data_IF_040517849609
#
_entry.id   IF_040517849609
#
_cell.length_a   1.000
_cell.length_b   1.000
_cell.length_c   1.000
_cell.angle_alpha   90.00
_cell.angle_beta   90.00
_cell.angle_gamma   90.00
#
_symmetry.space_group_name_H-M   'P 1'
#
loop_
_entity.id
_entity.type
_entity.pdbx_description
1 polymer ?
#
# COMPACT_ATOMS: atom_id res chain seq x y z
N UNK A 1 -10.21 -24.90 0.20
CA UNK A 1 -10.98 -23.52 -0.51
C UNK A 1 -9.67 -23.04 -0.07
N UNK A 2 -9.16 -22.07 -1.00
CA UNK A 2 -7.72 -21.73 -0.88
C UNK A 2 -8.02 -19.88 -0.62
N UNK A 3 -7.08 -18.82 -0.07
CA UNK A 3 -7.33 -17.86 -0.24
C UNK A 3 -6.75 -16.94 -1.45
N UNK A 4 -7.71 -15.96 -1.83
CA UNK A 4 -7.25 -15.13 -2.99
C UNK A 4 -6.44 -14.29 -2.64
N UNK A 5 -6.27 -14.47 -1.66
CA UNK A 5 -5.09 -13.32 -1.83
C UNK A 5 -3.43 -13.87 -1.79
N UNK A 6 -3.06 -15.15 -0.36
CA UNK A 6 -2.34 -15.73 -0.31
C UNK A 6 -1.84 -16.95 -0.98
N UNK A 7 -3.03 -17.52 -1.13
CA UNK A 7 -2.98 -18.87 -1.66
C UNK A 7 -2.99 -19.54 -0.98
N UNK A 8 -2.83 -20.10 0.35
CA UNK A 8 -3.10 -20.51 1.31
C UNK A 8 -4.43 -21.28 1.49
N UNK A 9 -4.00 -22.65 1.49
CA UNK A 9 -5.63 -23.65 2.46
C UNK A 9 -6.22 -22.53 3.21
N UNK A 10 -7.62 -22.44 3.50
CA UNK A 10 -8.28 -22.05 4.32
C UNK A 10 -8.86 -22.57 5.23
N UNK A 11 -8.48 -22.69 6.57
CA UNK A 11 -9.27 -23.49 7.57
C UNK A 11 -10.61 -22.55 7.89
N UNK A 12 -11.48 -23.56 7.62
CA UNK A 12 -12.89 -22.85 8.16
C UNK A 12 -13.55 -22.03 6.68
N UNK A 13 -14.68 -21.02 7.40
CA UNK A 13 -15.24 -20.45 6.58
C UNK A 13 -14.75 -19.48 5.78
N UNK A 14 -13.41 -18.92 6.35
CA UNK A 14 -12.96 -17.63 5.50
C UNK A 14 -13.62 -16.58 5.46
N UNK A 15 -13.12 -15.63 4.64
CA UNK A 15 -13.97 -13.66 5.02
C UNK A 15 -14.32 -13.35 3.88
N UNK A 16 -14.94 -12.36 3.42
CA UNK A 16 -14.75 -12.17 1.88
C UNK A 16 -13.88 -11.01 1.39
N UNK A 17 -13.21 -10.99 0.46
CA UNK A 17 -12.26 -10.28 0.67
C UNK A 17 -12.03 -9.12 0.02
N UNK A 18 -13.45 -8.87 -0.71
CA UNK A 18 -14.03 -7.41 -1.75
C UNK A 18 -14.01 -6.18 -0.83
N UNK A 19 -12.74 -5.39 -1.78
CA UNK A 19 -12.64 -5.29 -2.89
C UNK A 19 -11.13 -5.32 -2.86
N UNK A 20 -10.17 -6.08 -2.05
CA UNK A 20 -8.78 -6.33 -2.29
C UNK A 20 -8.98 -7.66 -2.50
N UNK A 21 -10.17 -8.25 -3.24
CA UNK A 21 -10.09 -9.75 -3.94
C UNK A 21 -11.32 -10.13 -4.32
N UNK A 22 -11.64 -10.94 -5.42
CA UNK A 22 -13.02 -11.05 -5.36
C UNK A 22 -13.31 -12.16 -5.28
N UNK A 23 -12.55 -13.44 -4.20
CA UNK A 23 -13.42 -14.04 -3.26
C UNK A 23 -13.39 -14.57 -2.03
N UNK A 24 -13.06 -15.45 -1.06
CA UNK A 24 -12.58 -15.89 -0.10
C UNK A 24 -10.83 -15.82 0.18
N UNK A 25 -10.94 -14.79 1.94
CA UNK A 25 -9.76 -14.69 2.05
C UNK A 25 -9.53 -15.23 3.56
N UNK A 26 -8.68 -15.87 3.59
CA UNK A 26 -8.36 -16.52 5.27
C UNK A 26 -8.11 -15.25 6.16
N UNK A 27 -8.60 -15.79 7.92
CA UNK A 27 -8.34 -14.62 8.47
C UNK A 27 -7.12 -13.91 8.80
N UNK A 28 -6.31 -14.41 8.18
CA UNK A 28 -4.53 -13.15 8.37
C UNK A 28 -4.83 -12.10 7.05
N UNK A 29 -5.31 -12.65 6.49
CA UNK A 29 -5.15 -11.89 4.84
C UNK A 29 -6.62 -10.85 5.49
N UNK A 30 -7.43 -11.45 6.09
CA UNK A 30 -8.19 -10.26 6.19
C UNK A 30 -8.05 -9.06 7.37
N UNK A 31 -7.29 -9.29 8.06
CA UNK A 31 -6.92 -8.12 9.22
C UNK A 31 -5.42 -7.41 8.36
N UNK A 32 -4.81 -8.57 7.25
CA UNK A 32 -3.36 -7.77 7.03
C UNK A 32 -3.71 -6.79 6.23
N UNK A 33 -4.63 -7.46 5.49
CA UNK A 33 -5.19 -7.10 3.90
C UNK A 33 -6.44 -5.85 3.46
N UNK A 34 -7.13 -6.69 3.86
CA UNK A 34 -8.48 -6.08 3.69
C UNK A 34 -9.12 -5.37 4.16
N UNK A 35 -8.96 -5.67 5.64
CA UNK A 35 -9.48 -4.26 6.54
C UNK A 35 -8.59 -3.17 6.75
N UNK A 36 -7.53 -3.01 6.45
CA UNK A 36 -6.52 -1.78 5.56
C UNK A 36 -7.02 -0.96 4.45
N UNK A 37 -7.26 -2.25 3.46
CA UNK A 37 -8.10 -1.48 2.33
C UNK A 37 -8.81 -0.86 2.64
N UNK A 38 -9.74 -0.98 3.25
CA UNK A 38 -11.35 -0.70 3.09
C UNK A 38 -11.42 0.65 4.12
N UNK A 39 -10.48 0.45 4.93
CA UNK A 39 -10.29 1.80 5.49
C UNK A 39 -9.42 2.68 5.03
N UNK A 40 -8.70 2.35 4.49
CA UNK A 40 -8.20 3.36 3.39
C UNK A 40 -9.07 4.18 2.54
N UNK A 41 -10.14 3.01 1.70
CA UNK A 41 -11.26 3.65 0.46
C UNK A 41 -12.28 4.33 1.28
N UNK A 42 -12.57 4.32 2.78
CA UNK A 42 -13.37 5.05 3.43
C UNK A 42 -13.05 6.05 3.44
N UNK A 43 -11.33 6.36 4.12
CA UNK A 43 -11.23 8.07 4.14
C UNK A 43 -10.67 8.37 3.28
N UNK A 44 -10.28 8.26 1.89
CA UNK A 44 -9.91 9.05 1.11
C UNK A 44 -10.61 10.24 1.09
N UNK A 45 -11.68 10.45 0.86
CA UNK A 45 -12.22 11.85 1.16
C UNK A 45 -11.40 13.29 1.99
N UNK A 46 -10.75 12.56 3.27
CA UNK A 46 -9.96 13.33 3.82
C UNK A 46 -8.57 13.53 3.48
N UNK A 47 -8.18 12.79 2.89
CA UNK A 47 -6.93 12.70 2.29
C UNK A 47 -5.90 12.93 3.00
N UNK A 48 -5.61 12.55 4.42
CA UNK A 48 -4.83 12.48 5.26
C UNK A 48 -4.40 11.27 5.51
N UNK A 49 -4.67 10.58 5.32
CA UNK A 49 -3.31 8.60 5.15
C UNK A 49 -3.29 7.94 4.20
N UNK A 50 -2.08 7.62 4.31
CA UNK A 50 -1.60 7.08 2.90
C UNK A 50 -1.60 5.54 3.47
N UNK A 51 -1.00 4.69 2.65
CA UNK A 51 -1.31 3.30 2.47
C UNK A 51 0.29 3.05 2.48
N UNK A 52 0.58 2.05 3.10
CA UNK A 52 2.24 1.34 2.78
C UNK A 52 1.93 0.10 2.53
N UNK A 53 2.50 -0.39 1.45
CA UNK A 53 2.21 -1.96 1.10
C UNK A 53 3.63 -2.71 0.98
N UNK A 54 3.36 -3.35 1.66
CA UNK A 54 4.68 -4.38 2.34
C UNK A 54 4.45 -5.57 1.49
N UNK A 55 5.34 -6.64 1.47
CA UNK A 55 5.75 -7.61 0.51
C UNK A 55 4.76 -8.58 1.92
N UNK A 56 4.39 -8.31 2.70
CA UNK A 56 3.18 -8.90 3.85
C UNK A 56 2.17 -8.51 4.22
N UNK A 57 1.70 -7.14 4.31
CA UNK A 57 0.73 -6.16 4.77
C UNK A 57 0.64 -5.26 4.20
N UNK A 58 -0.62 -4.52 4.55
CA UNK A 58 -0.88 -3.24 4.28
C UNK A 58 -1.00 -2.23 5.63
N UNK A 59 -0.36 -0.86 5.57
CA UNK A 59 -0.20 -0.54 7.17
C UNK A 59 -0.76 1.15 6.75
N UNK A 60 -1.66 1.35 7.28
CA UNK A 60 -2.51 3.10 7.51
C UNK A 60 -1.43 3.67 7.78
N UNK A 61 -0.68 4.81 7.30
CA UNK A 61 0.26 5.63 7.56
C UNK A 61 -0.29 7.16 7.19
N UNK A 62 0.14 7.98 9.01
CA UNK A 62 0.11 9.80 8.64
C UNK A 62 1.42 10.01 8.68
N UNK A 63 1.72 11.42 7.87
CA UNK A 63 2.72 11.91 8.21
C UNK A 63 2.90 12.88 9.73
N UNK A 64 4.16 12.94 10.46
CA UNK A 64 4.10 13.22 11.45
C UNK A 64 3.71 14.84 11.83
N UNK A 65 3.83 15.54 10.78
CA UNK A 65 3.11 17.04 10.73
C UNK A 65 2.25 16.84 9.62
N UNK A 66 1.62 18.13 9.14
CA UNK A 66 1.06 18.14 7.96
C UNK A 66 1.28 17.45 6.65
N UNK A 67 2.27 17.39 6.30
CA UNK A 67 2.59 16.98 5.37
C UNK A 67 4.02 16.09 5.56
N UNK A 68 4.17 14.49 4.68
CA UNK A 68 5.10 14.07 4.39
C UNK A 68 6.39 14.76 4.34
N UNK A 69 7.65 14.30 4.98
CA UNK A 69 8.82 14.91 4.56
C UNK A 69 9.56 14.03 3.31
N UNK A 70 10.40 14.39 2.90
CA UNK A 70 11.11 13.28 2.32
C UNK A 70 12.08 12.22 3.01
N UNK A 71 12.50 12.31 4.11
CA UNK A 71 13.11 11.50 4.99
C UNK A 71 11.80 10.60 5.68
N UNK A 72 10.88 10.77 5.69
CA UNK A 72 9.60 9.67 5.64
C UNK A 72 9.50 9.03 4.84
N UNK A 73 9.30 9.83 3.71
CA UNK A 73 8.95 8.89 2.49
C UNK A 73 10.29 7.73 2.12
N UNK A 74 11.30 8.57 2.32
CA UNK A 74 12.42 7.28 2.03
C UNK A 74 12.70 6.31 3.01
N UNK A 75 11.99 6.07 4.53
CA UNK A 75 12.62 5.72 5.38
C UNK A 75 10.97 4.50 4.99
N UNK A 76 10.06 4.72 4.96
CA UNK A 76 8.85 3.83 4.26
C UNK A 76 9.17 2.98 2.91
N UNK A 77 10.52 3.39 1.98
CA UNK A 77 10.32 2.52 1.18
C UNK A 77 12.09 1.90 0.90
N UNK A 78 12.34 2.18 2.21
CA UNK A 78 14.18 1.67 2.77
C UNK A 78 14.73 2.36 1.60
N UNK A 79 15.14 3.56 0.95
CA UNK A 79 15.85 4.49 0.30
C UNK A 79 15.58 5.38 -0.50
N UNK A 80 16.37 5.99 -1.82
CA UNK A 80 15.99 6.67 -2.62
C UNK A 80 14.04 6.55 -3.36
N UNK A 81 13.87 8.03 -3.87
CA UNK A 81 12.38 7.32 -3.74
C UNK A 81 12.16 7.47 -5.14
N UNK A 82 11.36 6.85 -6.28
CA UNK A 82 10.79 6.83 -7.34
C UNK A 82 9.06 7.21 -7.49
N UNK A 83 8.48 8.20 -7.97
CA UNK A 83 7.43 8.18 -7.89
C UNK A 83 6.78 7.68 -9.79
N UNK A 84 5.74 6.48 -9.49
CA UNK A 84 5.55 5.52 -10.46
C UNK A 84 4.05 6.07 -10.69
N UNK A 85 3.30 5.46 -11.67
CA UNK A 85 2.11 5.95 -11.97
C UNK A 85 0.86 6.03 -11.19
N UNK A 86 0.22 6.54 -10.89
CA UNK A 86 -1.33 6.85 -10.15
C UNK A 86 -2.20 5.38 -10.25
N UNK A 87 -2.34 4.83 -9.05
CA UNK A 87 -2.74 4.04 -9.19
C UNK A 87 -4.30 4.07 -8.65
N UNK A 88 -4.33 5.17 -7.75
CA UNK A 88 -6.21 5.47 -7.15
C UNK A 88 -5.76 6.97 -7.69
N UNK A 89 -7.21 7.61 -8.04
CA UNK A 89 -7.50 9.15 -8.53
C UNK A 89 -6.68 9.77 -7.04
N UNK A 90 -6.29 10.82 -7.29
CA UNK A 90 -5.61 11.96 -6.18
C UNK A 90 -4.59 11.55 -5.36
N UNK A 91 -4.07 9.94 -5.66
CA UNK A 91 -2.75 9.47 -4.83
C UNK A 91 -1.80 9.52 -6.06
N UNK A 92 -0.10 9.79 -5.02
CA UNK A 92 0.93 9.43 -5.91
C UNK A 92 1.40 8.11 -5.00
N UNK A 93 2.25 7.29 -5.76
CA UNK A 93 2.62 6.00 -5.48
C UNK A 93 4.69 5.95 -5.52
N UNK A 94 5.07 5.88 -4.68
CA UNK A 94 6.53 6.41 -4.19
C UNK A 94 6.65 4.74 -3.56
N UNK A 95 7.97 4.42 -5.01
CA UNK A 95 8.53 2.78 -4.52
C UNK A 95 9.88 3.45 -4.25
N UNK A 96 10.81 2.05 -3.47
CA UNK A 96 12.53 2.13 -3.87
C UNK A 96 12.74 2.22 -5.56
N UNK A 97 13.66 3.58 -5.99
CA UNK A 97 14.42 3.68 -7.27
C UNK A 97 15.42 2.32 -7.50
N UNK A 98 15.71 1.73 -6.29
CA UNK A 98 16.87 0.81 -6.63
C UNK A 98 16.60 -0.28 -6.32
N UNK A 99 14.47 -0.60 -5.79
CA UNK A 99 14.48 -2.49 -5.87
C UNK A 99 14.94 -3.71 -6.07
N UNK A 100 15.09 -3.39 -7.37
CA UNK A 100 15.34 -4.13 -8.16
C UNK A 100 17.34 -4.62 -8.28
N UNK A 101 17.70 -3.47 -7.77
CA UNK A 101 19.61 -3.81 -7.89
C UNK A 101 20.01 -4.08 -6.37
N UNK A 102 18.83 -3.77 -6.03
CA UNK A 102 19.31 -4.25 -4.21
C UNK A 102 18.17 -5.79 -3.80
N UNK A 103 18.21 -6.12 -4.60
CA UNK A 103 16.99 -8.01 -4.82
C UNK A 103 16.52 -7.45 -3.69
N UNK A 104 15.36 -6.53 -3.64
CA UNK A 104 14.54 -6.85 -2.47
C UNK A 104 13.45 -7.55 -3.71
N UNK A 105 12.78 -8.15 -2.46
CA UNK A 105 12.00 -8.77 -2.48
C UNK A 105 10.22 -8.60 -3.67
N UNK A 106 9.90 -8.87 -4.80
CA UNK A 106 8.93 -8.80 -5.16
C UNK A 106 7.65 -8.66 -3.92
N UNK A 107 6.71 -7.65 -4.59
CA UNK A 107 5.89 -6.89 -3.64
C UNK A 107 4.62 -7.65 -4.63
N UNK A 108 4.36 -9.05 -4.18
CA UNK A 108 2.78 -9.49 -4.44
C UNK A 108 1.49 -8.45 -4.18
N UNK A 109 1.51 -8.14 -3.30
CA UNK A 109 0.24 -7.53 -2.78
C UNK A 109 0.08 -6.70 -3.83
N UNK A 110 1.16 -5.55 -3.98
CA UNK A 110 1.11 -4.56 -4.59
C UNK A 110 0.78 -4.65 -6.12
N UNK A 111 1.34 -6.18 -6.74
CA UNK A 111 0.94 -6.27 -8.10
C UNK A 111 -0.83 -6.90 -7.99
N UNK A 112 -1.36 -7.54 -7.03
CA UNK A 112 -2.27 -7.88 -6.67
C UNK A 112 -3.21 -6.78 -6.86
N UNK A 113 -3.21 -5.82 -6.15
CA UNK A 113 -3.86 -4.75 -5.22
C UNK A 113 -4.42 -3.72 -6.48
N UNK A 114 -2.54 -3.51 -7.18
CA UNK A 114 -2.78 -2.43 -8.58
C UNK A 114 -2.33 -2.52 -9.16
N UNK A 115 -1.88 -3.81 -9.72
CA UNK A 115 -0.74 -3.92 -10.76
C UNK A 115 0.28 -3.53 -10.79
N UNK A 116 0.72 -3.17 -9.76
CA UNK A 116 2.20 -2.21 -9.57
C UNK A 116 3.37 -3.39 -9.47
N UNK A 117 4.27 -3.28 -10.70
CA UNK A 117 5.75 -4.75 -10.71
C UNK A 117 6.46 -3.45 -9.60
N UNK A 118 6.86 -4.06 -8.57
CA UNK A 118 7.48 -3.33 -7.60
C UNK A 118 8.26 -4.29 -6.98
N UNK A 119 9.56 -4.38 -6.27
CA UNK A 119 10.22 -4.58 -5.37
C UNK A 119 10.41 -3.87 -3.82
N UNK A 120 10.35 -4.52 -2.79
CA UNK A 120 10.17 -3.84 -1.68
C UNK A 120 9.04 -3.17 -1.98
N UNK A 121 9.07 -2.28 -0.57
CA UNK A 121 7.97 -1.49 -0.31
C UNK A 121 7.18 -0.67 -0.92
N UNK A 122 5.54 -0.24 -1.49
CA UNK A 122 5.22 0.74 -2.25
C UNK A 122 4.54 1.95 -1.24
N UNK A 123 4.57 2.92 -0.94
CA UNK A 123 4.14 3.98 -0.26
C UNK A 123 2.53 4.72 -1.36
N UNK A 124 1.77 4.45 -0.99
CA UNK A 124 0.48 5.60 -1.73
C UNK A 124 0.09 6.28 -1.21
N UNK A 125 0.13 7.55 -1.88
CA UNK A 125 0.12 8.06 -0.94
C UNK A 125 -0.76 9.92 -1.37
N UNK A 126 -1.60 10.35 -0.28
CA UNK A 126 -3.03 11.42 -1.07
C UNK A 126 -2.00 12.91 -1.76
N UNK A 127 -1.95 12.88 -2.67
CA UNK A 127 -1.44 14.22 -3.07
C UNK A 127 -1.41 15.48 -1.96
N UNK A 128 -2.80 15.52 -1.42
CA UNK A 128 -2.27 16.82 -0.59
C UNK A 128 -1.35 16.69 0.83
N UNK A 129 -0.28 15.55 1.09
CA UNK A 129 -0.09 15.50 1.81
C UNK A 129 1.35 15.37 1.65
N UNK A 130 1.51 14.67 -0.02
CA UNK A 130 2.77 14.39 -0.02
C UNK A 130 3.46 15.86 -0.77
N UNK A 131 3.26 16.91 -1.25
CA UNK A 131 3.85 18.08 -1.42
C UNK A 131 3.27 19.42 -0.31
N UNK A 132 4.11 19.62 0.38
CA UNK A 132 4.28 20.65 0.85
C UNK A 132 3.49 22.03 0.20
N UNK A 133 2.43 22.74 0.31
CA UNK A 133 2.34 24.03 -0.59
C UNK A 133 3.25 25.08 -0.64
N UNK A 134 3.76 25.09 -1.69
CA UNK A 134 4.67 26.66 -1.68
C UNK A 134 4.46 27.81 -0.67
N UNK A 135 5.14 27.74 0.18
CA UNK A 135 5.24 28.69 0.75
C UNK A 135 5.17 30.10 0.69
N UNK A 136 4.10 30.76 0.06
CA UNK A 136 4.62 32.43 -0.69
C UNK A 136 5.04 33.94 0.58
#
# INVERSE_FOLDING_TARGET
>A
MRCCICKKEIKGYGNNAFPAGNSTCCDECNIKVVVPYRLLLRNCEKEDTALLVTTNELKLVKPKDKYFTLKELQEAVNGYIELVSEVLPNFLTVVNEEGLIRKYKFNELAYHLFGLEVYGNALIVPKKIFEKPEDD
#
